data_IF_437194883495
#
_entry.id   IF_437194883495
#
_cell.length_a   1.000
_cell.length_b   1.000
_cell.length_c   1.000
_cell.angle_alpha   90.00
_cell.angle_beta   90.00
_cell.angle_gamma   90.00
#
_symmetry.space_group_name_H-M   'P 1'
#
loop_
_entity.id
_entity.type
_entity.pdbx_description
1 polymer ?
#
# COMPACT_ATOMS: atom_id res chain seq x y z
N UNK A 1 3.12 -0.57 18.46
CA UNK A 1 2.08 -0.70 18.35
C UNK A 1 1.43 -0.16 16.97
N UNK A 2 0.28 -0.85 16.46
CA UNK A 2 -0.45 -0.58 15.27
C UNK A 2 -1.16 0.92 15.76
N UNK A 3 -1.72 1.30 16.22
CA UNK A 3 -2.17 2.73 16.63
C UNK A 3 -1.28 4.09 16.47
N UNK A 4 -0.14 3.76 17.10
CA UNK A 4 0.54 4.62 16.65
C UNK A 4 1.42 5.38 15.25
N UNK A 5 1.41 4.12 14.66
CA UNK A 5 1.76 3.87 13.26
C UNK A 5 0.43 4.33 12.30
N UNK A 6 -0.49 4.35 12.45
CA UNK A 6 -1.87 4.30 11.71
C UNK A 6 -1.95 6.59 12.00
N UNK A 7 -1.62 7.07 13.54
CA UNK A 7 -1.84 8.13 13.64
C UNK A 7 -0.60 9.07 12.78
N UNK A 8 0.79 8.56 12.96
CA UNK A 8 2.04 9.38 12.00
C UNK A 8 1.51 9.12 10.24
N UNK A 9 1.07 8.39 9.99
CA UNK A 9 0.40 8.04 8.30
C UNK A 9 -0.74 8.83 8.28
N UNK A 10 -1.78 9.27 9.20
CA UNK A 10 -2.70 10.45 8.85
C UNK A 10 -2.20 11.75 9.21
N UNK A 11 -1.22 11.86 9.68
CA UNK A 11 -0.68 13.29 10.05
C UNK A 11 0.15 13.48 8.57
N UNK A 12 0.83 12.72 8.10
CA UNK A 12 1.27 12.79 7.16
C UNK A 12 0.64 12.94 5.79
N UNK A 13 -0.38 12.30 5.64
CA UNK A 13 -1.46 12.41 4.96
C UNK A 13 -2.10 13.84 4.67
N UNK A 14 -2.33 14.65 6.14
CA UNK A 14 -3.12 15.48 6.37
C UNK A 14 -2.07 16.49 5.61
N UNK A 15 -0.96 16.66 6.29
CA UNK A 15 0.21 16.99 5.59
C UNK A 15 0.67 17.77 4.00
N UNK A 16 0.19 16.75 3.60
CA UNK A 16 0.59 15.92 2.40
C UNK A 16 -0.65 17.60 1.53
N UNK A 17 -1.66 17.42 2.05
CA UNK A 17 -3.14 18.29 1.31
C UNK A 17 -2.45 19.58 1.84
N UNK A 18 -2.40 19.83 3.04
CA UNK A 18 -2.16 21.07 3.45
C UNK A 18 -0.96 22.10 2.83
N UNK A 19 0.02 21.26 2.09
CA UNK A 19 1.72 21.62 2.16
C UNK A 19 1.95 21.39 0.63
N UNK A 20 0.89 20.77 0.10
CA UNK A 20 0.88 20.49 -1.17
C UNK A 20 2.14 19.22 -1.74
N UNK A 21 2.58 18.82 -0.69
CA UNK A 21 3.77 17.90 -1.39
C UNK A 21 3.61 16.67 -2.00
N UNK A 22 5.03 15.80 -2.34
CA UNK A 22 4.43 14.81 -2.70
C UNK A 22 5.61 13.31 -1.81
N UNK A 23 5.17 12.57 -1.27
CA UNK A 23 5.67 11.78 -0.45
C UNK A 23 6.24 10.02 -1.08
N UNK A 24 7.74 9.78 -1.02
CA UNK A 24 7.88 8.87 -1.70
C UNK A 24 8.07 7.52 -0.49
N UNK A 25 6.96 6.47 -0.69
CA UNK A 25 7.42 5.61 0.35
C UNK A 25 7.83 4.42 0.53
N UNK A 26 8.79 3.68 0.73
CA UNK A 26 9.49 2.22 0.61
C UNK A 26 9.22 1.41 1.49
N UNK A 27 8.30 0.17 1.03
CA UNK A 27 8.23 -0.41 1.88
C UNK A 27 7.72 -1.98 1.47
N UNK A 28 7.91 -2.82 2.51
CA UNK A 28 7.70 -4.17 1.99
C UNK A 28 6.35 -4.75 2.52
N UNK A 29 5.52 -4.00 3.18
CA UNK A 29 4.27 -4.21 3.97
C UNK A 29 3.11 -3.75 2.87
N UNK A 30 2.40 -4.97 2.21
CA UNK A 30 1.40 -4.19 0.89
C UNK A 30 0.74 -3.79 1.86
N UNK A 31 0.26 -3.88 3.33
CA UNK A 31 -1.20 -2.92 4.19
C UNK A 31 -0.98 -1.86 4.02
N UNK A 32 0.46 -1.67 4.39
CA UNK A 32 0.65 -0.09 4.88
C UNK A 32 0.69 0.75 2.84
N UNK A 33 0.94 0.03 2.26
CA UNK A 33 1.08 0.84 0.83
C UNK A 33 -0.29 0.75 0.47
N UNK A 34 -1.00 0.04 0.24
CA UNK A 34 -2.19 -0.01 0.43
C UNK A 34 -2.94 1.06 1.22
N UNK A 35 -2.95 1.51 2.00
CA UNK A 35 -3.34 2.59 3.48
C UNK A 35 -3.08 4.20 2.24
N UNK A 36 -1.87 3.95 1.51
CA UNK A 36 -1.16 5.16 1.83
C UNK A 36 -1.05 5.97 0.44
N UNK A 37 -0.97 4.79 -0.48
CA UNK A 37 -0.12 4.93 -1.82
C UNK A 37 -0.94 5.21 -3.19
N UNK A 38 -1.20 6.47 -3.66
CA UNK A 38 -1.49 6.79 -4.77
C UNK A 38 -1.13 5.68 -6.30
N UNK A 39 -0.06 5.66 -6.24
CA UNK A 39 1.06 5.12 -7.05
C UNK A 39 1.99 3.57 -6.46
N UNK A 40 2.07 2.65 -6.94
CA UNK A 40 3.28 1.96 -6.39
C UNK A 40 4.16 1.30 -7.76
N UNK A 41 5.49 0.96 -6.88
CA UNK A 41 6.01 0.55 -8.39
C UNK A 41 7.09 -0.73 -7.34
N UNK A 42 6.29 -2.40 -7.82
CA UNK A 42 7.74 -3.22 -7.20
C UNK A 42 8.32 -3.64 -7.82
N UNK A 43 9.69 -3.28 -7.05
CA UNK A 43 11.06 -3.34 -7.27
C UNK A 43 11.70 -5.15 -7.10
N UNK A 44 12.56 -5.79 -8.17
CA UNK A 44 12.77 -6.84 -8.15
C UNK A 44 13.99 -6.97 -8.32
N UNK A 45 15.90 -7.38 -8.10
CA UNK A 45 16.66 -7.43 -7.76
C UNK A 45 17.33 -6.25 -8.30
N UNK A 46 16.64 -5.03 -7.93
CA UNK A 46 17.37 -3.43 -8.36
C UNK A 46 16.32 -3.35 -9.86
N UNK A 47 15.63 -3.50 -10.52
CA UNK A 47 14.67 -3.53 -11.56
C UNK A 47 13.06 -3.34 -11.59
N UNK A 48 12.43 -2.40 -11.48
CA UNK A 48 11.12 -2.18 -11.48
C UNK A 48 10.38 -3.44 -12.53
N UNK A 49 9.40 -4.50 -11.58
CA UNK A 49 8.92 -5.49 -11.66
C UNK A 49 7.65 -5.13 -12.36
N UNK A 50 6.89 -4.40 -11.85
CA UNK A 50 5.29 -4.11 -11.99
C UNK A 50 5.37 -2.64 -11.46
N UNK A 51 4.65 -1.77 -12.04
CA UNK A 51 4.21 -0.14 -11.75
C UNK A 51 2.73 0.09 -11.89
N UNK A 52 1.73 1.09 -11.27
CA UNK A 52 0.82 1.11 -12.00
C UNK A 52 -0.26 1.94 -10.65
N UNK A 53 -1.41 2.13 -10.68
CA UNK A 53 -2.23 2.48 -9.73
C UNK A 53 -2.12 1.41 -8.11
N UNK A 54 -2.20 1.68 -6.79
CA UNK A 54 -1.95 1.00 -5.68
C UNK A 54 -3.24 0.20 -5.93
N UNK A 55 -4.03 0.03 -6.36
CA UNK A 55 -5.44 -0.84 -6.12
C UNK A 55 -5.53 -1.94 -7.41
N UNK A 56 -5.19 -1.13 -8.21
CA UNK A 56 -4.66 -1.96 -9.89
C UNK A 56 -3.72 -3.68 -9.29
N UNK A 57 -2.70 -2.90 -9.09
CA UNK A 57 -1.28 -3.65 -8.70
C UNK A 57 -1.39 -4.31 -7.38
N UNK A 58 -2.34 -3.97 -6.32
CA UNK A 58 -2.29 -5.10 -5.53
C UNK A 58 -3.48 -5.62 -5.53
N UNK A 59 -4.58 -5.55 -5.61
CA UNK A 59 -5.76 -6.50 -5.97
C UNK A 59 -5.35 -7.56 -7.36
N UNK A 60 -4.72 -6.95 -8.20
CA UNK A 60 -4.45 -7.43 -9.21
C UNK A 60 -3.32 -7.82 -9.95
N UNK A 61 -2.29 -7.82 -8.90
CA UNK A 61 -0.64 -8.00 -9.46
C UNK A 61 -0.46 -9.28 -10.59
N UNK A 62 0.27 -8.68 -11.76
CA UNK A 62 0.83 -9.44 -13.20
C UNK A 62 2.11 -10.08 -12.89
N UNK A 63 3.03 -9.25 -12.03
CA UNK A 63 4.23 -9.76 -12.09
C UNK A 63 4.45 -11.12 -11.12
N UNK A 64 5.66 -12.30 -11.32
CA UNK A 64 5.44 -13.04 -10.98
C UNK A 64 6.12 -12.79 -8.98
N UNK A 65 6.63 -11.42 -9.12
CA UNK A 65 7.19 -11.23 -7.44
C UNK A 65 6.04 -10.18 -6.95
N UNK A 66 4.93 -9.44 -7.64
CA UNK A 66 3.86 -8.98 -7.48
C UNK A 66 2.74 -9.75 -6.52
N UNK A 67 2.58 -11.17 -7.53
CA UNK A 67 1.92 -12.22 -7.26
C UNK A 67 1.98 -12.96 -5.87
N UNK A 68 3.55 -13.30 -5.52
CA UNK A 68 4.31 -13.73 -4.64
C UNK A 68 4.07 -12.89 -3.59
N UNK A 69 4.29 -11.46 -3.43
CA UNK A 69 4.27 -10.46 -2.36
C UNK A 69 2.70 -10.32 -1.80
N UNK A 70 1.56 -10.28 -2.78
CA UNK A 70 0.39 -10.49 -2.63
C UNK A 70 0.03 -11.93 -1.53
N UNK A 71 -0.10 -12.78 -2.15
CA UNK A 71 0.20 -13.97 -1.32
C UNK A 71 0.54 -14.48 0.07
N UNK A 72 1.79 -13.16 0.22
CA UNK A 72 2.74 -13.48 1.54
C UNK A 72 2.05 -12.63 2.49
N UNK A 73 1.81 -11.42 2.06
CA UNK A 73 0.62 -10.59 2.56
C UNK A 73 -0.43 -11.44 3.26
N UNK A 74 -0.72 -10.49 5.01
CA UNK A 74 -1.24 -11.15 5.88
C UNK A 74 -2.98 -11.04 4.93
N UNK A 75 -3.83 -11.59 5.25
CA UNK A 75 -5.33 -11.51 4.40
C UNK A 75 -6.24 -11.08 5.83
N UNK A 76 -6.27 -9.40 5.17
CA UNK A 76 -6.88 -8.18 6.06
C UNK A 76 -8.21 -9.16 5.39
N UNK A 77 -9.05 -10.18 6.28
CA UNK A 77 -10.48 -10.03 6.26
C UNK A 77 -11.34 -9.16 6.19
N UNK A 78 -11.58 -8.54 4.76
CA UNK A 78 -12.87 -7.84 5.51
C UNK A 78 -13.72 -8.00 6.68
N UNK A 79 -14.26 -7.65 7.68
CA UNK A 79 -15.42 -7.37 8.07
C UNK A 79 -15.82 -7.03 7.62
N UNK A 80 -17.24 -8.24 7.13
CA UNK A 80 -18.55 -7.77 6.85
C UNK A 80 -19.33 -7.19 7.59
N UNK A 81 -19.03 -5.45 7.32
CA UNK A 81 -20.62 -4.89 8.32
C UNK A 81 -21.89 -5.19 7.47
N UNK A 82 -22.41 -6.33 8.16
CA UNK A 82 -23.64 -7.01 7.77
C UNK A 82 -24.66 -5.77 8.92
N UNK A 83 -24.53 -4.72 8.45
CA UNK A 83 -25.53 -3.54 8.86
C UNK A 83 -27.10 -4.22 8.34
N UNK A 84 -27.57 -5.11 8.54
CA UNK A 84 -29.01 -5.31 8.76
C UNK A 84 -29.69 -4.23 9.82
#
# INVERSE_FOLDING_TARGET
>A
DVSVRAQILRLLLDLQREERIAYLFISHDLGVVRAIAHRVAILDAGRIAESGDARTVIDAPQSAIGKALVAAAPKVSRIEQDAS
#
